data_IF_768571878865
#
_entry.id   IF_768571878865
#
_cell.length_a   1.000
_cell.length_b   1.000
_cell.length_c   1.000
_cell.angle_alpha   90.00
_cell.angle_beta   90.00
_cell.angle_gamma   90.00
#
_symmetry.space_group_name_H-M   'P 1'
#
loop_
_entity.id
_entity.type
_entity.pdbx_description
1 polymer ?
#
# COMPACT_ATOMS: atom_id res chain seq x y z
N UNK A 1 9.07 21.53 19.95
CA UNK A 1 9.52 21.58 19.40
C UNK A 1 9.47 20.88 17.62
N UNK A 2 9.98 21.22 16.42
CA UNK A 2 9.19 21.29 15.03
C UNK A 2 9.13 19.71 14.57
N UNK A 3 8.57 19.19 13.79
CA UNK A 3 8.24 17.69 13.63
C UNK A 3 9.37 17.43 12.53
N UNK A 4 10.05 18.37 12.21
CA UNK A 4 11.55 18.30 11.19
C UNK A 4 12.56 17.91 12.71
N UNK A 5 13.16 18.51 14.00
CA UNK A 5 13.77 17.96 14.94
C UNK A 5 13.05 16.85 15.49
N UNK A 6 11.61 17.00 15.54
CA UNK A 6 11.48 15.17 16.00
C UNK A 6 11.77 13.95 14.97
N UNK A 7 11.72 14.18 13.84
CA UNK A 7 12.48 13.60 12.68
C UNK A 7 13.87 13.53 12.82
N UNK A 8 14.66 14.34 13.02
CA UNK A 8 16.17 14.07 12.83
C UNK A 8 16.45 13.67 14.39
N UNK A 9 16.03 14.14 15.49
CA UNK A 9 15.80 13.37 16.73
C UNK A 9 16.15 11.87 16.68
N UNK A 10 14.92 11.58 16.39
CA UNK A 10 14.39 9.72 16.43
C UNK A 10 15.12 9.20 14.77
N UNK A 11 15.77 9.91 14.13
CA UNK A 11 17.00 9.59 13.45
C UNK A 11 18.41 9.16 14.09
N UNK A 12 18.61 10.20 14.64
CA UNK A 12 19.63 9.96 15.97
C UNK A 12 19.59 8.98 16.57
N UNK A 13 18.72 8.17 17.36
CA UNK A 13 18.38 7.72 18.18
C UNK A 13 18.36 6.47 17.57
N UNK A 14 17.88 6.51 16.36
CA UNK A 14 18.31 4.88 15.44
C UNK A 14 19.67 4.37 15.37
N UNK A 15 20.68 5.75 15.24
CA UNK A 15 21.79 4.95 14.93
C UNK A 15 22.43 4.86 16.57
N UNK A 16 22.17 5.70 17.17
CA UNK A 16 22.65 5.18 18.27
C UNK A 16 22.30 3.81 19.20
N UNK A 17 21.15 3.65 18.90
CA UNK A 17 20.38 2.08 19.11
C UNK A 17 21.06 1.03 18.03
N UNK A 18 21.94 1.56 17.27
CA UNK A 18 22.44 0.23 16.15
C UNK A 18 21.39 -0.14 15.27
N UNK A 19 19.95 0.43 15.65
CA UNK A 19 19.21 -0.11 14.46
C UNK A 19 19.25 0.32 13.16
N UNK A 20 19.62 1.36 12.70
CA UNK A 20 19.94 2.12 11.72
C UNK A 20 21.30 2.10 11.22
N UNK A 21 22.45 2.15 10.15
CA UNK A 21 23.80 2.32 10.03
C UNK A 21 24.10 3.58 9.42
N UNK A 22 24.99 4.56 10.08
CA UNK A 22 25.22 5.98 9.76
C UNK A 22 24.50 6.54 8.05
N UNK A 23 25.81 5.71 7.96
CA UNK A 23 25.84 5.64 6.14
C UNK A 23 23.94 5.89 5.46
N UNK A 24 23.34 4.81 6.41
CA UNK A 24 21.46 4.83 5.87
C UNK A 24 21.15 5.84 6.50
N UNK A 25 21.48 6.61 7.74
CA UNK A 25 20.50 7.46 8.20
C UNK A 25 20.71 8.79 7.29
N UNK A 26 22.09 8.89 6.85
CA UNK A 26 22.53 9.88 6.24
C UNK A 26 21.82 10.41 5.02
N UNK A 27 21.36 9.32 4.37
CA UNK A 27 20.58 9.34 3.02
C UNK A 27 18.87 9.27 3.33
N UNK A 28 18.37 9.40 4.61
CA UNK A 28 16.98 10.11 4.98
C UNK A 28 16.94 11.76 4.55
N UNK A 29 15.91 11.60 3.84
CA UNK A 29 15.52 12.51 3.75
C UNK A 29 13.98 12.98 4.68
N UNK A 30 14.30 14.36 5.09
CA UNK A 30 13.70 14.39 6.18
C UNK A 30 12.31 15.15 6.22
N UNK A 31 12.57 15.86 4.76
CA UNK A 31 11.75 16.98 4.18
C UNK A 31 10.39 15.48 3.67
N UNK A 32 11.04 14.68 2.94
CA UNK A 32 9.98 13.84 2.00
C UNK A 32 8.86 13.28 3.78
N UNK A 33 9.69 12.64 4.59
CA UNK A 33 9.04 12.32 5.73
C UNK A 33 8.08 13.32 6.30
N UNK A 34 8.40 14.53 6.06
CA UNK A 34 7.31 15.47 7.00
C UNK A 34 6.32 15.51 5.93
N UNK A 35 6.51 16.19 4.77
CA UNK A 35 5.56 15.71 3.65
C UNK A 35 4.39 14.74 3.92
N UNK A 36 5.46 13.36 3.89
CA UNK A 36 4.36 11.92 4.04
C UNK A 36 3.21 12.48 5.62
N UNK A 37 3.95 13.05 6.95
CA UNK A 37 3.23 13.09 7.96
C UNK A 37 2.40 14.50 7.55
N UNK A 38 2.28 14.82 6.78
CA UNK A 38 1.29 16.19 6.49
C UNK A 38 0.37 15.75 5.24
N UNK A 39 0.52 14.24 4.82
CA UNK A 39 -0.35 14.14 3.56
C UNK A 39 -1.43 13.40 3.97
N UNK A 40 -2.87 13.34 3.18
CA UNK A 40 -3.90 12.74 3.53
C UNK A 40 -3.55 11.27 3.97
N UNK A 41 -2.77 10.52 3.41
CA UNK A 41 -2.46 9.16 3.40
C UNK A 41 -1.74 9.23 4.82
N UNK A 42 -1.43 9.96 5.05
CA UNK A 42 -0.80 9.53 7.27
C UNK A 42 -2.38 10.05 8.03
N UNK A 43 -2.89 11.01 7.35
CA UNK A 43 -4.43 11.29 8.34
C UNK A 43 -5.16 10.09 7.98
N UNK A 44 -5.08 9.54 7.13
CA UNK A 44 -5.99 8.03 6.68
C UNK A 44 -5.39 7.07 8.04
N UNK A 45 -3.88 7.09 8.26
CA UNK A 45 -3.37 6.08 8.83
C UNK A 45 -3.52 6.55 10.79
N UNK A 46 -3.81 7.62 10.54
CA UNK A 46 -3.85 8.25 11.98
C UNK A 46 -5.53 7.93 12.32
N UNK A 47 -6.41 8.19 11.34
CA UNK A 47 -7.67 7.58 11.52
C UNK A 47 -8.40 6.13 11.46
N UNK A 48 -7.47 4.85 11.20
CA UNK A 48 -7.63 3.67 11.30
C UNK A 48 -7.76 3.01 12.63
N UNK A 49 -8.49 2.67 13.31
CA UNK A 49 -8.62 1.61 14.80
C UNK A 49 -7.29 0.94 14.49
N UNK A 50 -7.13 -0.31 13.54
CA UNK A 50 -5.90 -0.83 13.56
C UNK A 50 -5.25 -0.67 12.10
N UNK A 51 -3.86 -0.78 11.99
CA UNK A 51 -2.77 -0.58 11.56
C UNK A 51 -2.33 -1.51 10.88
N UNK A 52 -2.22 -2.39 9.84
CA UNK A 52 -1.53 -3.76 9.87
C UNK A 52 -0.56 -3.74 8.67
N UNK A 53 0.95 -3.64 9.18
CA UNK A 53 2.06 -3.10 8.10
C UNK A 53 2.47 -4.33 7.72
N UNK A 54 3.17 -4.59 6.52
CA UNK A 54 3.82 -5.69 5.94
C UNK A 54 2.69 -7.07 6.06
N UNK A 55 1.50 -6.95 6.12
CA UNK A 55 0.88 -7.80 5.86
C UNK A 55 0.80 -9.00 5.01
N UNK A 56 1.60 -9.87 5.30
CA UNK A 56 1.49 -11.32 4.38
C UNK A 56 0.58 -12.25 4.07
N UNK A 57 0.18 -13.00 2.84
CA UNK A 57 -0.93 -13.28 2.78
C UNK A 57 -0.69 -14.70 1.82
N UNK A 58 -1.59 -15.58 1.59
CA UNK A 58 -1.69 -16.18 0.75
C UNK A 58 -2.53 -16.80 0.76
N UNK A 59 -3.82 -17.05 -0.43
CA UNK A 59 -5.37 -17.43 -0.58
C UNK A 59 -5.59 -18.20 -2.08
N UNK A 60 -6.19 -19.03 -2.17
CA UNK A 60 -6.93 -19.41 -3.27
C UNK A 60 -8.07 -18.63 -3.76
N UNK A 61 -7.98 -17.84 -4.91
CA UNK A 61 -8.97 -16.72 -5.79
C UNK A 61 -9.87 -17.74 -6.92
N UNK A 62 -10.76 -17.65 -7.25
CA UNK A 62 -11.38 -17.67 -8.33
C UNK A 62 -10.64 -16.73 -9.62
N UNK A 63 -9.80 -18.08 -10.62
CA UNK A 63 -9.26 -17.91 -11.79
C UNK A 63 -9.76 -16.48 -12.67
N UNK A 64 -11.17 -16.60 -12.67
CA UNK A 64 -12.06 -15.76 -13.39
C UNK A 64 -11.89 -14.16 -12.61
N UNK A 65 -12.24 -14.67 -11.24
CA UNK A 65 -11.86 -12.38 -10.67
C UNK A 65 -10.54 -11.97 -10.69
N UNK A 66 -9.65 -12.90 -10.78
CA UNK A 66 -7.39 -12.72 -10.74
C UNK A 66 -7.41 -12.04 -11.92
N UNK A 67 -8.31 -12.98 -13.08
CA UNK A 67 -8.11 -12.38 -14.80
C UNK A 67 -9.13 -10.87 -14.79
N UNK A 68 -9.73 -10.79 -14.32
CA UNK A 68 -10.64 -9.28 -14.27
C UNK A 68 -10.29 -8.24 -13.04
N UNK A 69 -9.49 -8.46 -12.25
CA UNK A 69 -8.42 -7.92 -11.68
C UNK A 69 -7.33 -7.06 -12.20
N UNK A 70 -7.12 -8.13 -13.28
CA UNK A 70 -5.39 -7.94 -14.09
C UNK A 70 -5.79 -7.26 -15.17
N UNK A 71 -7.18 -6.63 -15.54
CA UNK A 71 -7.77 -5.88 -16.59
C UNK A 71 -8.33 -7.01 -17.95
N UNK A 72 -8.12 -8.53 -17.57
CA UNK A 72 -8.91 -9.33 -18.81
C UNK A 72 -9.92 -9.01 -19.35
N UNK A 73 -10.69 -9.27 -20.13
CA UNK A 73 -11.67 -8.93 -20.74
C UNK A 73 -13.27 -10.46 -20.24
N UNK A 74 -13.96 -10.10 -19.91
CA UNK A 74 -14.86 -10.93 -19.69
C UNK A 74 -15.15 -12.25 -20.24
N UNK A 75 -14.60 -12.72 -21.34
CA UNK A 75 -14.49 -13.43 -22.12
C UNK A 75 -13.36 -14.60 -22.00
N UNK A 76 -12.16 -13.97 -21.59
CA UNK A 76 -10.92 -14.62 -20.97
C UNK A 76 -11.41 -14.92 -19.29
N UNK A 77 -11.79 -14.22 -18.81
CA UNK A 77 -12.31 -14.56 -17.00
C UNK A 77 -13.46 -15.61 -17.17
N UNK A 78 -14.39 -15.65 -17.97
CA UNK A 78 -15.37 -16.45 -18.17
C UNK A 78 -14.94 -18.00 -18.90
N UNK A 79 -13.41 -18.36 -19.65
CA UNK A 79 -12.66 -19.36 -20.46
C UNK A 79 -12.22 -20.38 -18.66
N UNK A 80 -11.98 -19.75 -17.83
CA UNK A 80 -11.55 -20.02 -16.19
C UNK A 80 -12.42 -20.45 -15.98
N UNK A 81 -13.78 -19.62 -15.81
CA UNK A 81 -14.43 -19.54 -13.94
C UNK A 81 -14.93 -20.70 -13.13
N UNK A 82 -14.16 -21.95 -13.48
CA UNK A 82 -14.20 -23.35 -12.18
C UNK A 82 -12.89 -23.36 -12.17
N UNK A 83 -11.93 -22.50 -12.39
CA UNK A 83 -10.56 -22.88 -11.76
C UNK A 83 -10.52 -22.14 -10.56
N UNK A 84 -9.49 -22.21 -10.19
CA UNK A 84 -8.72 -21.37 -8.81
C UNK A 84 -7.24 -21.59 -9.01
N UNK A 85 -6.85 -19.99 -8.32
CA UNK A 85 -5.40 -20.05 -8.84
C UNK A 85 -4.74 -19.31 -7.03
N UNK A 86 -3.79 -20.00 -6.21
CA UNK A 86 -2.84 -19.83 -5.57
C UNK A 86 -2.19 -18.51 -6.04
N UNK A 87 -2.86 -16.79 -4.89
CA UNK A 87 -2.44 -15.92 -5.05
C UNK A 87 -1.85 -15.80 -3.74
N UNK A 88 -0.39 -15.01 -3.85
CA UNK A 88 0.29 -14.76 -2.42
C UNK A 88 1.21 -13.55 -2.63
N UNK A 89 1.23 -12.73 -1.60
CA UNK A 89 1.94 -11.33 -1.52
C UNK A 89 2.32 -10.35 -0.19
N UNK A 90 2.47 -9.37 -0.17
CA UNK A 90 2.62 -8.45 0.77
C UNK A 90 1.95 -7.32 0.65
N UNK A 91 1.15 -6.64 1.58
CA UNK A 91 0.44 -5.74 1.51
C UNK A 91 0.72 -4.78 2.39
N UNK A 92 1.54 -3.38 1.93
CA UNK A 92 2.39 -2.49 2.44
C UNK A 92 1.44 -2.29 3.91
N UNK A 93 0.45 -1.63 3.60
CA UNK A 93 -0.77 -1.04 4.88
C UNK A 93 -1.80 -1.53 4.52
N UNK A 94 -2.87 -2.20 5.29
CA UNK A 94 -4.00 -2.47 5.49
C UNK A 94 -4.65 -1.94 6.58
N UNK A 95 -5.38 -0.88 6.69
CA UNK A 95 -5.85 -0.09 7.38
C UNK A 95 -7.47 -0.46 7.35
N UNK A 96 -7.77 -0.79 9.02
CA UNK A 96 -8.77 -1.77 9.41
C UNK A 96 -9.54 -0.02 10.08
N UNK A 97 -11.07 -0.36 9.82
CA UNK A 97 -12.16 0.84 10.41
C UNK A 97 -12.89 -0.36 10.70
N UNK A 98 -14.10 0.32 11.31
CA UNK A 98 -15.28 -0.30 11.81
C UNK A 98 -15.77 -1.48 10.97
N UNK A 99 -16.00 -0.65 9.81
CA UNK A 99 -16.78 -1.52 8.99
C UNK A 99 -16.44 -1.67 7.57
N UNK A 100 -15.26 -1.44 7.13
CA UNK A 100 -14.50 -1.64 6.01
C UNK A 100 -12.98 -1.22 6.16
N UNK A 101 -12.29 -1.65 4.88
CA UNK A 101 -10.64 -1.64 5.13
C UNK A 101 -10.15 -0.48 3.44
N UNK A 102 -9.09 0.19 4.35
CA UNK A 102 -8.31 0.67 2.70
C UNK A 102 -7.16 0.12 3.28
N UNK A 103 -6.56 -0.06 1.63
CA UNK A 103 -5.33 -0.64 1.56
C UNK A 103 -4.46 0.60 0.50
N UNK A 104 -3.03 0.63 1.22
CA UNK A 104 -2.54 1.29 0.79
C UNK A 104 -1.17 0.90 0.51
N UNK A 105 -0.20 1.59 -0.73
CA UNK A 105 1.14 0.90 -0.98
C UNK A 105 1.80 2.44 -0.94
N UNK A 106 3.26 1.64 -0.97
CA UNK A 106 4.27 2.87 -0.93
C UNK A 106 5.04 2.41 -2.23
N UNK A 107 5.29 3.64 -2.94
CA UNK A 107 6.48 3.46 -4.19
C UNK A 107 7.14 4.61 -4.13
N UNK A 108 8.68 4.01 -4.12
CA UNK A 108 9.34 4.57 -4.68
C UNK A 108 10.05 5.29 -5.51
N UNK A 109 9.37 4.74 -7.03
CA UNK A 109 9.71 4.84 -8.05
C UNK A 109 10.23 6.55 -8.26
N UNK A 110 10.76 6.96 -9.55
CA UNK A 110 11.95 8.24 -10.12
C UNK A 110 11.28 8.17 -11.29
N UNK A 111 10.77 10.04 -11.30
CA UNK A 111 10.11 10.22 -13.21
C UNK A 111 8.97 9.32 -13.50
N UNK A 112 8.21 8.93 -12.61
CA UNK A 112 6.50 8.52 -12.82
C UNK A 112 5.93 9.81 -12.85
N UNK A 113 4.48 9.97 -13.63
CA UNK A 113 3.13 10.53 -13.21
C UNK A 113 2.65 9.31 -12.66
N UNK A 114 1.19 10.36 -12.73
CA UNK A 114 0.16 9.60 -11.68
C UNK A 114 -0.64 8.29 -12.57
N UNK A 115 -0.04 8.81 -13.90
CA UNK A 115 -0.86 7.97 -14.60
C UNK A 115 0.14 6.93 -15.27
N UNK A 116 0.93 6.84 -14.95
CA UNK A 116 2.47 5.68 -14.61
C UNK A 116 1.89 4.69 -13.54
N UNK A 117 2.14 5.70 -12.28
CA UNK A 117 1.85 4.82 -11.50
C UNK A 117 0.62 3.99 -11.41
N UNK A 118 -0.63 4.59 -11.79
CA UNK A 118 -1.82 3.67 -12.28
C UNK A 118 -1.67 2.54 -12.85
N UNK A 119 -1.17 2.94 -14.02
CA UNK A 119 -0.82 1.51 -15.23
C UNK A 119 -0.57 0.65 -14.89
N UNK A 120 1.11 1.00 -13.95
CA UNK A 120 1.73 -0.14 -13.31
C UNK A 120 1.75 -0.72 -12.07
N UNK A 121 0.74 -0.36 -10.89
CA UNK A 121 0.34 -0.94 -9.88
C UNK A 121 -1.12 -1.07 -9.55
N UNK A 122 -2.06 -0.54 -10.61
CA UNK A 122 -3.98 -0.80 -10.50
C UNK A 122 -3.82 -2.19 -10.59
N UNK A 123 -3.07 -3.03 -11.25
CA UNK A 123 -3.28 -4.65 -11.25
C UNK A 123 -3.26 -5.30 -10.00
N UNK A 124 -2.31 -4.97 -9.31
CA UNK A 124 -1.91 -5.37 -8.31
C UNK A 124 -2.64 -5.03 -7.02
N UNK A 125 -2.81 -3.84 -6.84
CA UNK A 125 -3.85 -3.44 -5.89
C UNK A 125 -5.29 -3.95 -5.73
N UNK A 126 -6.00 -4.09 -7.29
CA UNK A 126 -6.98 -5.32 -7.25
C UNK A 126 -6.94 -6.25 -7.08
N UNK A 127 -5.78 -7.29 -7.62
CA UNK A 127 -5.24 -8.34 -6.95
C UNK A 127 -5.18 -8.65 -4.91
N UNK A 128 -5.00 -7.75 -5.02
CA UNK A 128 -4.73 -7.38 -2.83
C UNK A 128 -5.50 -7.21 -2.61
N UNK A 129 -6.70 -6.12 -3.10
CA UNK A 129 -7.74 -5.96 -2.39
C UNK A 129 -8.78 -7.49 -2.37
N UNK A 130 -9.03 -8.19 -3.35
CA UNK A 130 -9.44 -9.81 -3.62
C UNK A 130 -9.22 -10.53 -2.29
N UNK A 131 -7.40 -10.69 -2.31
CA UNK A 131 -7.10 -11.47 -1.49
C UNK A 131 -7.49 -10.89 0.14
N UNK A 132 -7.40 -9.80 0.42
CA UNK A 132 -7.61 -8.85 1.63
C UNK A 132 -9.05 -8.81 2.01
N UNK A 133 -9.84 -8.86 0.72
CA UNK A 133 -11.65 -9.09 1.41
C UNK A 133 -12.22 -10.57 1.88
N UNK A 134 -11.35 -11.61 1.08
CA UNK A 134 -11.67 -12.60 1.18
C UNK A 134 -10.84 -13.40 2.45
N UNK A 135 -10.00 -12.87 3.33
CA UNK A 135 -9.10 -12.79 4.55
C UNK A 135 -10.13 -12.16 5.24
N UNK A 136 -10.75 -11.01 5.39
CA UNK A 136 -11.21 -10.36 6.53
C UNK A 136 -13.06 -10.25 6.27
N UNK A 137 -13.64 -10.91 5.35
CA UNK A 137 -15.05 -10.55 5.23
C UNK A 137 -15.94 -10.91 6.45
N UNK A 138 -16.64 -10.15 6.91
CA UNK A 138 -17.30 -9.57 5.71
C UNK A 138 -17.17 -8.10 5.35
N UNK A 139 -16.05 -7.43 5.94
CA UNK A 139 -15.40 -6.23 6.10
C UNK A 139 -14.91 -6.40 4.50
N UNK A 140 -14.94 -5.65 3.36
CA UNK A 140 -14.18 -5.27 2.12
C UNK A 140 -13.19 -4.04 2.70
N UNK A 141 -12.61 -3.68 1.04
CA UNK A 141 -11.76 -2.80 1.04
C UNK A 141 -12.80 -1.72 -0.32
N UNK A 142 -12.57 -0.86 0.30
CA UNK A 142 -13.06 0.30 -0.43
C UNK A 142 -12.47 1.46 -1.02
N UNK A 143 -11.65 1.27 -0.62
CA UNK A 143 -10.28 2.19 -1.49
C UNK A 143 -9.23 1.69 -1.15
N UNK A 144 -8.63 2.20 -2.46
CA UNK A 144 -6.77 1.71 -2.61
C UNK A 144 -6.25 2.70 -3.15
N UNK A 145 -5.32 3.16 -2.49
CA UNK A 145 -3.99 4.00 -2.77
C UNK A 145 -3.04 3.54 -2.91
N UNK A 146 -1.65 4.55 -3.83
CA UNK A 146 -0.36 4.63 -4.12
C UNK A 146 -0.22 5.56 -3.23
N UNK A 147 1.03 5.71 -2.22
CA UNK A 147 1.32 6.73 -2.14
C UNK A 147 2.94 7.03 -2.59
N UNK A 148 3.28 7.90 -3.69
CA UNK A 148 4.74 8.39 -4.33
C UNK A 148 5.42 8.89 -3.17
N UNK A 149 6.26 8.54 -2.51
CA UNK A 149 7.60 9.17 -1.66
C UNK A 149 8.23 10.31 -2.80
N UNK A 150 8.37 10.30 -3.88
CA UNK A 150 8.63 11.76 -5.34
C UNK A 150 7.91 12.42 -5.21
N UNK A 151 6.40 12.20 -5.72
CA UNK A 151 5.44 13.33 -6.06
C UNK A 151 5.01 13.39 -4.36
N UNK A 152 5.32 13.01 -3.68
CA UNK A 152 4.79 13.33 -1.54
C UNK A 152 3.14 13.54 -2.36
N UNK A 153 2.31 11.91 -2.92
CA UNK A 153 1.12 12.60 -3.00
C UNK A 153 0.47 10.96 -2.68
N UNK A 154 -0.55 11.00 -2.38
CA UNK A 154 -1.71 9.46 -2.41
C UNK A 154 -2.41 9.78 -3.60
N UNK A 155 -2.57 8.64 -4.76
CA UNK A 155 -2.95 8.37 -5.70
C UNK A 155 -3.67 7.71 -5.51
N UNK A 156 -5.36 8.13 -5.67
CA UNK A 156 -6.59 6.77 -5.62
C UNK A 156 -6.54 5.76 -7.17
N UNK A 157 -6.55 4.73 -6.58
CA UNK A 157 -6.60 3.70 -7.57
C UNK A 157 -8.30 3.08 -7.52
N UNK A 158 -8.84 3.56 -8.37
CA UNK A 158 -10.00 3.14 -9.18
C UNK A 158 -10.75 1.73 -9.25
#
# INVERSE_FOLDING_TARGET
GTLEEAILAERQRQVDTQLVAPEIAEKLNAGRIRRFAESEAFAKICAAEKVLRELAFITALPASAVLTAQGASAQEAAAVQDEQVLVQGIADLVLVFPDHLELLDYKTDRRKTEADFLSAYRPQLNLYALAIDKRFAPKKVTYKGIYSLELGKLIEVK
#
